data_IF_279402242721
#
_entry.id   IF_279402242721
#
_cell.length_a   1.000
_cell.length_b   1.000
_cell.length_c   1.000
_cell.angle_alpha   90.00
_cell.angle_beta   90.00
_cell.angle_gamma   90.00
#
_symmetry.space_group_name_H-M   'P 1'
#
loop_
_entity.id
_entity.type
_entity.pdbx_description
1 polymer ?
#
# COMPACT_ATOMS: atom_id res chain seq x y z
N UNK A 1 -4.31 -28.95 -9.67
CA UNK A 1 -3.70 -28.52 -10.43
C UNK A 1 -2.35 -27.31 -10.52
N UNK A 2 -1.17 -27.23 -10.82
CA UNK A 2 -0.11 -26.38 -10.86
C UNK A 2 -0.51 -25.19 -11.55
N UNK A 3 -0.61 -23.47 -11.54
CA UNK A 3 -0.39 -22.97 -12.24
C UNK A 3 0.45 -23.27 -13.58
N UNK A 4 0.42 -22.79 -14.81
CA UNK A 4 1.49 -22.80 -15.42
C UNK A 4 2.60 -22.06 -15.24
N UNK A 5 4.03 -22.17 -15.91
CA UNK A 5 5.44 -21.30 -15.81
C UNK A 5 5.10 -20.08 -16.18
N UNK A 6 4.44 -20.03 -16.94
CA UNK A 6 4.26 -18.29 -17.79
C UNK A 6 3.36 -17.34 -17.12
N UNK A 7 2.72 -18.36 -16.41
CA UNK A 7 1.57 -17.32 -15.52
C UNK A 7 2.37 -16.98 -14.05
N UNK A 8 3.04 -17.68 -13.68
CA UNK A 8 3.90 -17.50 -12.45
C UNK A 8 4.61 -16.65 -12.76
N UNK A 9 5.70 -16.31 -13.76
CA UNK A 9 6.31 -15.52 -14.53
C UNK A 9 5.50 -13.93 -14.83
N UNK A 10 4.48 -14.16 -15.49
CA UNK A 10 3.99 -12.80 -15.45
C UNK A 10 3.51 -12.31 -13.97
N UNK A 11 3.38 -12.98 -13.40
CA UNK A 11 2.71 -12.68 -11.85
C UNK A 11 3.99 -11.97 -11.41
N UNK A 12 5.00 -12.38 -11.19
CA UNK A 12 6.57 -12.27 -11.11
C UNK A 12 7.20 -10.88 -11.29
N UNK A 13 7.27 -10.73 -13.00
CA UNK A 13 7.90 -9.72 -13.93
C UNK A 13 7.31 -8.68 -15.02
N UNK A 14 5.80 -9.27 -14.78
CA UNK A 14 4.65 -8.60 -15.84
C UNK A 14 4.41 -7.13 -15.46
N UNK A 15 3.77 -6.35 -16.34
CA UNK A 15 2.62 -5.27 -15.90
C UNK A 15 1.70 -5.69 -14.86
N UNK A 16 2.19 -5.14 -13.72
CA UNK A 16 1.16 -4.98 -12.22
C UNK A 16 -0.04 -4.37 -12.44
N UNK A 17 -1.19 -4.34 -12.23
CA UNK A 17 -1.96 -3.98 -12.27
C UNK A 17 -1.77 -2.25 -10.94
N UNK A 18 -2.27 -1.39 -11.00
CA UNK A 18 -1.94 0.19 -10.49
C UNK A 18 -1.92 -0.49 -9.07
N UNK A 19 -2.85 -0.82 -8.07
CA UNK A 19 -3.03 -1.12 -6.85
C UNK A 19 -1.63 -1.97 -6.32
N UNK A 20 -1.16 -3.13 -6.89
CA UNK A 20 -0.04 -3.45 -6.58
C UNK A 20 1.56 -2.41 -6.84
N UNK A 21 1.59 -1.90 -7.77
CA UNK A 21 2.21 -0.70 -8.38
C UNK A 21 2.25 0.01 -6.99
N UNK A 22 1.55 0.72 -6.51
CA UNK A 22 1.27 1.81 -5.43
C UNK A 22 1.63 1.02 -3.82
N UNK A 23 1.08 -0.33 -3.81
CA UNK A 23 1.96 -1.05 -2.95
C UNK A 23 3.24 -1.28 -2.73
N UNK A 24 3.76 -1.85 -3.64
CA UNK A 24 4.96 -2.07 -3.97
C UNK A 24 6.31 -0.82 -3.93
N UNK A 25 5.52 0.69 -4.38
CA UNK A 25 5.96 1.59 -4.40
C UNK A 25 6.10 2.19 -3.16
N UNK A 26 5.08 2.17 -2.25
CA UNK A 26 4.72 2.25 -0.47
C UNK A 26 4.12 3.76 -0.80
N UNK A 27 2.79 4.11 -1.55
CA UNK A 27 2.08 5.07 -2.28
C UNK A 27 0.60 4.92 -1.88
N UNK A 28 -0.43 5.47 -2.07
CA UNK A 28 -1.28 5.73 -2.34
C UNK A 28 -1.80 5.70 -3.78
N UNK A 29 -2.65 4.98 -4.03
CA UNK A 29 -3.25 4.94 -5.81
C UNK A 29 -3.58 6.51 -6.12
N UNK A 30 -3.76 7.20 -5.09
CA UNK A 30 -4.08 8.81 -5.42
C UNK A 30 -2.44 9.56 -5.41
N UNK A 31 -1.65 9.52 -4.75
CA UNK A 31 0.04 9.47 -4.93
C UNK A 31 0.59 8.88 -5.97
N UNK A 32 0.26 7.59 -6.57
CA UNK A 32 0.62 7.28 -7.80
C UNK A 32 -0.40 8.54 -8.69
N UNK A 33 -1.27 8.92 -9.15
CA UNK A 33 -1.80 9.73 -9.73
C UNK A 33 -1.06 11.48 -9.85
N UNK A 34 -0.81 11.47 -8.99
CA UNK A 34 0.10 12.96 -8.77
C UNK A 34 1.20 12.75 -9.25
N UNK A 35 2.22 11.37 -9.17
CA UNK A 35 3.31 10.97 -10.20
C UNK A 35 3.17 10.77 -10.84
N UNK A 36 1.67 11.52 -11.94
CA UNK A 36 1.15 11.10 -12.91
C UNK A 36 1.45 9.55 -13.99
N UNK A 37 1.87 8.48 -13.02
CA UNK A 37 1.95 7.33 -13.55
C UNK A 37 0.54 6.86 -13.72
N UNK A 38 0.13 6.37 -14.68
CA UNK A 38 -1.20 6.31 -15.29
C UNK A 38 -1.12 4.89 -15.77
N UNK A 39 -0.04 4.32 -16.40
CA UNK A 39 0.10 2.86 -17.15
C UNK A 39 0.61 1.66 -16.34
N UNK A 40 0.15 0.90 -16.07
CA UNK A 40 0.97 -0.54 -15.88
C UNK A 40 2.50 -0.40 -15.54
N UNK A 41 3.82 -0.88 -14.26
CA UNK A 41 4.71 -0.94 -14.16
C UNK A 41 5.42 -2.57 -14.16
N UNK A 42 6.00 -2.59 -14.65
CA UNK A 42 7.21 -3.79 -14.37
C UNK A 42 7.62 -4.05 -13.33
N UNK A 43 8.24 -5.19 -12.85
CA UNK A 43 9.21 -4.92 -11.60
C UNK A 43 10.36 -4.15 -11.45
N UNK A 44 10.69 -4.16 -13.09
CA UNK A 44 11.88 -3.76 -13.25
C UNK A 44 12.17 -2.03 -13.09
N UNK A 45 10.86 -1.26 -13.90
CA UNK A 45 10.24 -0.29 -13.70
C UNK A 45 10.17 0.71 -12.08
N UNK A 46 9.92 -0.31 -11.53
CA UNK A 46 9.53 -0.57 -10.25
C UNK A 46 10.83 -0.11 -9.55
N UNK A 47 11.86 -1.15 -9.29
CA UNK A 47 12.91 -0.99 -9.03
C UNK A 47 13.73 0.12 -9.52
N UNK A 48 13.93 0.59 -10.67
CA UNK A 48 14.59 1.46 -10.69
C UNK A 48 13.59 3.03 -10.49
N UNK A 49 12.74 3.12 -10.24
CA UNK A 49 11.71 4.06 -9.40
C UNK A 49 12.30 4.07 -7.87
N UNK A 50 12.72 3.47 -7.44
CA UNK A 50 12.25 2.90 -5.74
C UNK A 50 14.68 3.22 -5.71
N UNK A 51 15.35 2.70 -7.12
CA UNK A 51 16.83 3.03 -6.60
C UNK A 51 17.13 4.63 -7.10
N UNK A 52 16.18 5.50 -7.82
CA UNK A 52 16.08 6.34 -8.06
C UNK A 52 14.86 7.53 -7.70
N UNK A 53 14.80 7.57 -6.47
CA UNK A 53 13.59 7.85 -6.07
C UNK A 53 13.26 9.64 -6.57
N UNK A 54 12.33 9.99 -7.57
CA UNK A 54 12.23 11.51 -7.85
C UNK A 54 11.32 12.05 -6.69
N UNK A 55 11.42 13.20 -6.47
CA UNK A 55 10.95 14.03 -5.34
C UNK A 55 9.80 13.63 -5.04
N UNK A 56 8.63 13.44 -6.18
CA UNK A 56 7.06 12.97 -5.72
C UNK A 56 7.22 11.97 -5.13
N UNK A 57 7.71 10.99 -5.30
CA UNK A 57 7.79 9.83 -4.95
C UNK A 57 8.34 9.31 -3.37
N UNK A 58 9.44 10.49 -2.99
CA UNK A 58 9.74 10.89 -1.81
C UNK A 58 8.55 11.37 -1.03
N UNK A 59 8.06 12.49 -1.18
CA UNK A 59 6.96 13.20 -0.50
C UNK A 59 5.81 12.37 -0.67
N UNK A 60 5.48 11.41 -1.66
CA UNK A 60 4.33 10.83 -1.60
C UNK A 60 4.60 9.67 -0.63
N UNK A 61 5.54 8.67 -0.18
CA UNK A 61 5.83 7.70 0.99
C UNK A 61 5.94 8.34 2.06
N UNK A 62 6.46 9.89 2.32
CA UNK A 62 6.47 10.38 3.68
C UNK A 62 4.98 10.65 4.06
N UNK A 63 3.95 11.14 3.26
CA UNK A 63 2.97 11.39 3.81
C UNK A 63 2.12 9.80 3.40
N UNK A 64 2.25 9.27 3.13
CA UNK A 64 1.43 7.70 3.10
C UNK A 64 1.35 7.37 4.33
N UNK A 65 2.83 7.63 5.09
CA UNK A 65 3.54 6.71 6.28
C UNK A 65 3.17 6.95 7.05
N UNK A 66 2.57 8.67 7.56
CA UNK A 66 2.29 9.38 8.29
C UNK A 66 0.49 9.08 8.52
N UNK A 67 0.24 8.85 7.31
CA UNK A 67 -1.23 8.53 7.09
C UNK A 67 -1.58 7.31 7.72
N UNK A 68 -0.88 5.82 7.51
CA UNK A 68 -0.71 4.86 7.69
C UNK A 68 -0.55 5.02 9.16
N UNK A 69 0.11 5.46 10.04
CA UNK A 69 0.23 5.64 11.24
C UNK A 69 -0.54 6.27 11.98
N UNK A 70 -1.26 7.23 11.61
CA UNK A 70 -2.13 7.81 12.14
C UNK A 70 -3.44 6.80 12.27
N UNK A 71 -3.56 6.54 10.60
CA UNK A 71 -4.91 4.98 11.05
C UNK A 71 -4.90 3.87 12.28
N UNK A 72 -3.38 3.75 12.15
CA UNK A 72 -3.16 2.48 13.47
C UNK A 72 -3.29 3.33 14.88
N UNK A 73 -3.05 4.32 15.22
CA UNK A 73 -3.29 4.90 16.42
C UNK A 73 -5.13 5.31 16.08
N UNK A 74 -5.74 5.64 15.39
CA UNK A 74 -7.11 5.60 15.48
C UNK A 74 -7.68 4.45 15.68
N UNK A 75 -7.18 3.40 15.03
CA UNK A 75 -7.88 1.80 14.80
C UNK A 75 -7.57 1.11 16.37
N UNK A 76 -6.60 1.53 16.53
CA UNK A 76 -5.87 1.07 18.11
C UNK A 76 -7.23 1.56 19.31
N UNK A 77 -7.25 3.04 19.38
CA UNK A 77 -8.43 3.89 19.99
C UNK A 77 -9.89 3.31 19.78
N UNK A 78 -10.22 2.87 18.71
CA UNK A 78 -11.41 2.21 18.52
C UNK A 78 -11.55 0.62 19.19
N UNK A 79 -10.34 0.17 18.87
CA UNK A 79 -10.49 -1.21 19.40
C UNK A 79 -10.65 -1.19 21.22
N UNK A 80 -9.79 -0.49 21.66
CA UNK A 80 -9.79 -0.25 22.93
C UNK A 80 -11.07 0.32 23.35
N UNK A 81 -11.72 1.54 23.01
CA UNK A 81 -13.14 1.83 23.23
C UNK A 81 -14.36 1.18 23.01
N UNK A 82 -14.21 -0.17 22.37
CA UNK A 82 -14.85 -1.76 22.13
C UNK A 82 -14.61 -2.29 22.94
N UNK A 83 -13.43 -2.63 23.77
CA UNK A 83 -13.71 -3.88 24.43
C UNK A 83 -14.30 -2.90 26.22
N UNK A 84 -13.99 -1.81 26.01
CA UNK A 84 -14.50 -1.26 27.26
C UNK A 84 -16.01 -1.26 27.75
N UNK A 85 -16.50 -0.96 26.28
CA UNK A 85 -17.90 -0.71 26.12
C UNK A 85 -18.72 -2.27 26.67
N UNK A 86 -17.28 -3.44 25.87
CA UNK A 86 -18.64 -4.89 26.15
C UNK A 86 -18.17 -5.42 27.31
N UNK A 87 -17.29 -4.70 28.16
CA UNK A 87 -17.10 -5.11 29.63
C UNK A 87 -18.21 -4.43 30.47
N UNK A 88 -18.23 -3.05 30.46
CA UNK A 88 -19.34 -2.06 31.04
C UNK A 88 -20.93 -2.95 30.91
N UNK A 89 -21.17 -3.09 29.89
CA UNK A 89 -22.46 -4.09 29.22
C UNK A 89 -22.50 -5.39 29.97
N UNK A 90 -20.75 -6.24 30.12
CA UNK A 90 -21.21 -7.52 30.77
C UNK A 90 -21.36 -7.51 32.71
N UNK A 91 -20.35 -6.48 33.13
CA UNK A 91 -21.13 -6.00 34.71
C UNK A 91 -22.20 -5.37 35.10
N UNK A 92 -22.97 -5.06 34.72
CA UNK A 92 -24.54 -4.47 34.69
C UNK A 92 -25.77 -5.75 33.96
#
# INVERSE_FOLDING_TARGET
AEPPEWLVELRKTGPHPRPVVAHKLGVSNAGLARGEITEPLTTDEISELLQKPPTWLVRERSTHAEVNEENARVKALKAFKRSQRGEGSARA
#
